data_IF_166079128154
#
_entry.id   IF_166079128154
#
_cell.length_a   1.000
_cell.length_b   1.000
_cell.length_c   1.000
_cell.angle_alpha   90.00
_cell.angle_beta   90.00
_cell.angle_gamma   90.00
#
_symmetry.space_group_name_H-M   'P 1'
#
loop_
_entity.id
_entity.type
_entity.pdbx_description
1 polymer ?
#
# COMPACT_ATOMS: atom_id res chain seq x y z
N UNK A 1 -7.72 23.63 -3.07
CA UNK A 1 -7.97 22.35 -2.75
C UNK A 1 -7.32 21.82 -1.24
N UNK A 2 -8.34 22.07 -0.45
CA UNK A 2 -7.56 21.79 1.11
C UNK A 2 -8.42 20.91 1.56
N UNK A 3 -7.70 19.49 1.66
CA UNK A 3 -7.87 18.31 2.08
C UNK A 3 -6.40 18.27 3.14
N UNK A 4 -6.54 17.43 4.17
CA UNK A 4 -5.91 17.08 5.31
C UNK A 4 -5.60 15.71 5.34
N UNK A 5 -3.99 15.15 5.45
CA UNK A 5 -3.35 13.90 5.70
C UNK A 5 -3.57 13.34 7.44
N UNK A 6 -4.33 12.25 7.63
CA UNK A 6 -4.56 12.01 8.62
C UNK A 6 -4.19 10.69 8.59
N UNK A 7 -3.30 10.53 10.31
CA UNK A 7 -3.39 8.76 10.44
C UNK A 7 -4.71 8.37 10.97
N UNK A 8 -5.58 7.39 10.49
CA UNK A 8 -6.51 6.18 10.56
C UNK A 8 -6.62 5.06 11.54
N UNK A 9 -7.29 4.83 12.34
CA UNK A 9 -7.38 3.20 12.99
C UNK A 9 -8.11 2.77 12.47
N UNK A 10 -7.53 1.31 11.39
CA UNK A 10 -8.43 0.56 11.05
C UNK A 10 -9.75 -0.26 12.60
N UNK A 11 -9.61 -0.30 13.49
CA UNK A 11 -10.43 -0.74 14.19
C UNK A 11 -12.01 0.20 14.39
N UNK A 12 -12.02 1.60 13.80
CA UNK A 12 -13.03 2.24 14.14
C UNK A 12 -14.04 1.72 12.63
N UNK A 13 -14.95 1.27 13.16
CA UNK A 13 -15.98 0.30 12.12
C UNK A 13 -16.45 1.59 11.11
N UNK A 14 -16.66 3.15 11.24
CA UNK A 14 -17.28 3.68 9.91
C UNK A 14 -15.81 3.91 9.83
N UNK A 15 -14.58 4.45 9.84
CA UNK A 15 -13.19 4.41 9.26
C UNK A 15 -13.31 3.02 8.06
N UNK A 16 -13.56 1.99 8.88
CA UNK A 16 -13.07 0.61 7.76
C UNK A 16 -14.50 0.72 6.98
N UNK A 17 -15.31 0.91 6.91
CA UNK A 17 -16.37 1.43 6.24
C UNK A 17 -15.95 2.40 5.18
N UNK A 18 -15.72 3.38 5.19
CA UNK A 18 -15.64 4.94 4.32
C UNK A 18 -14.37 4.21 3.59
N UNK A 19 -13.63 3.45 4.39
CA UNK A 19 -12.27 3.00 3.34
C UNK A 19 -12.36 2.34 2.28
N UNK A 20 -13.64 0.92 2.80
CA UNK A 20 -13.62 -0.15 1.86
C UNK A 20 -14.79 0.68 0.70
N UNK A 21 -15.49 1.48 0.85
CA UNK A 21 -16.48 1.84 -0.26
C UNK A 21 -15.24 2.62 -1.15
N UNK A 22 -14.47 3.44 -0.47
CA UNK A 22 -13.49 4.45 -0.87
C UNK A 22 -12.91 3.03 -2.11
N UNK A 23 -12.18 2.11 -1.99
CA UNK A 23 -11.58 1.00 -2.47
C UNK A 23 -12.30 0.44 -3.60
N UNK A 24 -13.44 -0.07 -3.10
CA UNK A 24 -14.72 -0.52 -4.20
C UNK A 24 -14.98 0.62 -5.35
N UNK A 25 -15.01 1.87 -4.98
CA UNK A 25 -15.15 3.29 -6.23
C UNK A 25 -13.98 3.11 -6.64
N UNK A 26 -12.88 3.47 -6.18
CA UNK A 26 -11.23 3.13 -6.65
C UNK A 26 -11.26 1.86 -8.07
N UNK A 27 -11.52 0.88 -7.83
CA UNK A 27 -10.87 -0.17 -8.01
C UNK A 27 -12.54 -0.40 -8.74
N UNK A 28 -13.38 0.21 -9.11
CA UNK A 28 -14.75 -0.28 -9.81
C UNK A 28 -15.27 -1.78 -9.22
N UNK A 29 -14.53 -2.03 -8.15
CA UNK A 29 -15.00 -3.66 -8.05
C UNK A 29 -16.33 -4.10 -7.59
N UNK A 30 -16.75 -5.22 -8.02
CA UNK A 30 -18.22 -4.89 -8.13
C UNK A 30 -18.67 -5.50 -6.56
N UNK A 31 -17.89 -6.38 -6.09
CA UNK A 31 -18.33 -6.72 -4.55
C UNK A 31 -17.30 -5.91 -3.51
N UNK A 32 -18.11 -5.44 -2.63
CA UNK A 32 -17.02 -4.10 -1.40
C UNK A 32 -16.41 -5.60 -0.38
N UNK A 33 -15.11 -4.93 -0.31
CA UNK A 33 -14.38 -5.60 0.68
C UNK A 33 -15.54 -6.08 2.14
N UNK A 34 -15.02 -7.26 2.68
CA UNK A 34 -15.67 -8.12 3.90
C UNK A 34 -15.14 -6.86 5.03
N UNK A 35 -16.15 -6.63 6.23
CA UNK A 35 -16.18 -5.35 6.77
C UNK A 35 -14.47 -5.93 7.81
N UNK A 36 -14.03 -5.53 8.87
CA UNK A 36 -12.54 -5.44 8.86
C UNK A 36 -11.60 -6.70 7.88
N UNK A 37 -11.42 -6.54 6.70
CA UNK A 37 -10.66 -7.08 5.71
C UNK A 37 -9.24 -6.72 5.55
N UNK A 38 -9.08 -4.84 5.54
CA UNK A 38 -8.72 -4.15 5.92
C UNK A 38 -7.49 -4.15 7.06
N UNK A 39 -8.22 -4.57 8.15
CA UNK A 39 -7.46 -4.43 9.23
C UNK A 39 -6.92 -5.94 9.54
N UNK A 40 -7.59 -7.12 9.04
CA UNK A 40 -7.36 -8.54 9.67
C UNK A 40 -6.16 -9.26 8.41
N UNK A 41 -6.31 -8.80 7.23
CA UNK A 41 -5.44 -9.05 6.27
C UNK A 41 -4.38 -8.51 5.84
N UNK A 42 -4.37 -7.13 6.51
CA UNK A 42 -3.06 -6.44 6.04
C UNK A 42 -1.63 -6.63 6.92
N UNK A 43 -1.81 -7.59 8.23
CA UNK A 43 -1.19 -7.46 9.12
C UNK A 43 -1.14 -8.39 9.77
N UNK A 44 0.55 -9.10 9.63
CA UNK A 44 1.15 -10.36 10.85
C UNK A 44 0.79 -9.48 12.15
N UNK A 45 0.49 -10.45 13.38
CA UNK A 45 0.13 -9.56 14.82
C UNK A 45 1.15 -8.69 14.96
N UNK A 46 2.66 -9.38 14.74
CA UNK A 46 3.96 -8.31 15.51
C UNK A 46 4.16 -6.97 14.77
N UNK A 47 3.53 -6.59 13.71
CA UNK A 47 3.51 -5.67 12.68
C UNK A 47 2.48 -4.30 12.97
N UNK A 48 1.20 -4.90 13.90
CA UNK A 48 0.03 -4.02 13.75
C UNK A 48 -0.11 -2.84 14.29
N UNK A 49 1.06 -2.66 15.36
CA UNK A 49 0.99 -1.90 15.93
C UNK A 49 2.03 -0.46 15.28
N UNK A 50 3.21 -1.16 14.46
CA UNK A 50 3.81 -0.14 13.76
C UNK A 50 3.49 0.13 12.75
N UNK A 51 2.43 -0.30 11.54
CA UNK A 51 1.49 -0.23 10.77
C UNK A 51 1.25 1.22 10.65
N UNK A 52 1.52 2.01 9.36
CA UNK A 52 1.14 3.06 9.22
C UNK A 52 -0.36 3.23 8.34
N UNK A 53 -1.63 3.49 9.01
CA UNK A 53 -2.47 4.10 7.56
C UNK A 53 -2.80 5.20 7.76
N UNK A 54 -2.41 5.62 6.23
CA UNK A 54 -3.15 6.93 6.06
C UNK A 54 -3.99 7.34 5.20
N UNK A 55 -5.28 8.67 5.68
CA UNK A 55 -5.75 9.05 4.70
C UNK A 55 -5.71 10.63 4.25
N UNK A 56 -6.49 10.96 3.60
CA UNK A 56 -7.06 11.98 2.84
C UNK A 56 -8.32 12.07 3.00
N UNK A 57 -8.52 13.48 3.79
CA UNK A 57 -9.51 13.79 4.25
C UNK A 57 -10.33 15.28 3.35
N UNK A 58 -10.96 15.62 3.16
CA UNK A 58 -12.00 16.96 2.63
C UNK A 58 -13.53 16.78 3.16
N UNK A 59 -13.91 17.84 3.76
CA UNK A 59 -15.26 17.84 4.25
C UNK A 59 -15.78 16.71 4.78
N UNK A 60 -14.81 16.08 5.70
CA UNK A 60 -15.02 15.22 6.84
C UNK A 60 -15.36 13.30 5.97
N UNK A 61 -14.92 13.99 4.41
CA UNK A 61 -15.09 12.13 3.98
C UNK A 61 -13.95 12.10 3.25
N UNK A 62 -13.12 10.73 3.20
CA UNK A 62 -12.16 10.16 2.93
C UNK A 62 -12.04 10.13 1.23
N UNK A 63 -11.19 10.71 0.62
CA UNK A 63 -10.62 10.76 -0.81
C UNK A 63 -9.47 10.27 -1.19
N UNK A 64 -8.71 9.10 -0.65
CA UNK A 64 -7.64 8.91 -0.67
C UNK A 64 -7.06 8.48 0.32
N UNK A 65 -6.49 7.27 0.36
CA UNK A 65 -5.76 6.34 1.28
C UNK A 65 -4.34 5.43 0.76
N UNK A 66 -3.44 4.98 1.72
CA UNK A 66 -2.49 4.36 1.51
C UNK A 66 -2.09 3.80 3.25
N UNK A 67 -2.14 2.45 3.11
CA UNK A 67 -1.49 1.85 3.73
C UNK A 67 0.11 1.43 4.18
N UNK A 68 0.91 1.26 4.89
CA UNK A 68 2.46 0.74 4.69
C UNK A 68 2.50 -0.14 6.17
N UNK A 69 2.82 -1.37 5.77
CA UNK A 69 3.12 -2.98 6.41
C UNK A 69 3.93 -2.62 7.53
N UNK A 70 4.54 -2.79 8.48
CA UNK A 70 5.70 -2.92 8.63
C UNK A 70 6.41 -4.20 9.03
N UNK A 71 7.38 -4.59 8.49
CA UNK A 71 8.40 -5.43 7.70
C UNK A 71 10.02 -5.57 8.70
N UNK A 72 10.24 -6.67 8.97
CA UNK A 72 11.34 -6.29 9.40
C UNK A 72 12.73 -7.34 8.24
N UNK A 73 13.63 -6.99 8.09
CA UNK A 73 14.11 -7.71 6.87
C UNK A 73 15.42 -8.16 7.93
N UNK A 74 16.16 -8.83 7.63
CA UNK A 74 17.50 -9.05 8.30
C UNK A 74 18.79 -9.24 7.06
N UNK A 75 19.46 -8.50 7.51
CA UNK A 75 20.07 -8.26 6.16
C UNK A 75 21.81 -8.04 7.17
N UNK A 76 22.62 -9.16 6.68
CA UNK A 76 24.01 -9.36 7.35
C UNK A 76 24.10 -9.52 9.06
N UNK A 77 23.14 -10.29 9.27
CA UNK A 77 22.77 -10.47 10.90
C UNK A 77 21.94 -9.25 11.49
N UNK A 78 21.95 -8.11 10.70
CA UNK A 78 21.00 -7.16 11.34
C UNK A 78 19.97 -7.17 10.93
N UNK A 79 18.45 -6.70 11.55
CA UNK A 79 17.26 -6.96 11.39
C UNK A 79 17.92 -5.34 10.92
N UNK A 80 16.64 -4.78 9.81
CA UNK A 80 16.50 -3.49 9.31
C UNK A 80 15.08 -3.23 9.60
N UNK A 81 14.12 -2.18 9.95
CA UNK A 81 12.95 -2.24 9.86
C UNK A 81 12.58 -1.40 8.48
N UNK A 82 11.54 -2.24 7.57
CA UNK A 82 11.20 -0.83 6.37
C UNK A 82 9.63 -1.04 5.82
N UNK A 83 9.21 -0.91 5.24
CA UNK A 83 7.73 -0.50 5.12
C UNK A 83 7.03 -1.02 4.18
N UNK A 84 6.00 -1.36 4.01
CA UNK A 84 5.24 -1.93 2.36
C UNK A 84 4.26 -0.78 2.20
N UNK A 85 4.55 -0.77 1.05
CA UNK A 85 3.14 0.72 0.42
C UNK A 85 2.02 -0.40 0.08
N UNK A 86 0.76 -0.48 0.19
CA UNK A 86 -0.05 -1.44 0.10
C UNK A 86 -1.52 -0.34 0.10
N UNK A 87 -2.32 -1.06 -0.45
CA UNK A 87 -4.14 -0.32 -0.39
C UNK A 87 -3.54 1.03 -0.70
N UNK A 88 -3.36 1.57 -1.25
CA UNK A 88 -3.31 2.70 -1.90
C UNK A 88 -4.87 2.89 -3.06
N UNK A 89 -5.61 4.31 -2.83
CA UNK A 89 -6.92 4.23 -3.26
C UNK A 89 -6.93 5.62 -3.78
N UNK A 90 -7.43 6.28 -4.54
CA UNK A 90 -7.96 7.62 -4.24
C UNK A 90 -9.55 7.83 -5.38
N UNK A 91 -10.29 8.23 -4.43
CA UNK A 91 -11.52 8.51 -5.47
C UNK A 91 -11.34 9.11 -6.83
N UNK A 92 -12.05 8.64 -7.91
CA UNK A 92 -12.25 8.88 -9.28
C UNK A 92 -12.45 10.16 -8.88
N UNK A 93 -13.09 11.05 -8.37
CA UNK A 93 -13.43 12.61 -8.61
C UNK A 93 -12.08 13.56 -8.28
N UNK A 94 -11.00 12.75 -7.51
CA UNK A 94 -9.90 13.53 -6.72
C UNK A 94 -8.53 12.65 -7.52
N UNK A 95 -8.93 11.87 -8.58
CA UNK A 95 -7.43 11.33 -9.46
C UNK A 95 -6.90 12.47 -10.48
N UNK A 96 -5.84 12.68 -10.39
CA UNK A 96 -4.89 13.63 -10.95
C UNK A 96 -4.50 14.65 -9.82
N UNK A 97 -5.31 14.82 -8.89
CA UNK A 97 -5.02 16.00 -8.06
C UNK A 97 -4.13 16.20 -7.09
N UNK A 98 -3.41 15.38 -7.34
CA UNK A 98 -1.93 15.10 -6.16
C UNK A 98 -1.84 14.20 -4.98
N UNK A 99 -3.56 13.86 -4.35
CA UNK A 99 -3.76 13.24 -3.10
C UNK A 99 -2.87 12.09 -3.10
N UNK A 100 -2.79 11.19 -4.11
CA UNK A 100 -1.77 9.64 -3.68
C UNK A 100 -0.53 10.60 -3.80
N UNK A 101 0.10 11.10 -4.49
CA UNK A 101 1.57 11.87 -3.78
C UNK A 101 1.79 12.27 -2.68
N UNK A 102 0.77 13.36 -2.38
CA UNK A 102 1.13 13.98 -0.45
C UNK A 102 1.17 12.54 0.67
N UNK A 103 -0.07 11.74 -0.10
CA UNK A 103 -0.11 11.02 1.35
C UNK A 103 1.97 9.82 0.90
N UNK A 104 2.12 9.55 0.19
CA UNK A 104 2.99 9.09 0.15
C UNK A 104 4.19 10.01 0.68
N UNK A 105 4.61 11.17 -0.10
CA UNK A 105 5.21 12.14 0.78
C UNK A 105 5.20 12.59 2.27
N UNK A 106 4.48 12.32 2.84
CA UNK A 106 3.50 12.44 4.03
C UNK A 106 4.02 10.87 4.90
N UNK A 107 3.72 9.89 4.12
CA UNK A 107 4.48 8.69 4.90
C UNK A 107 5.79 8.24 4.76
N UNK A 108 6.41 9.02 3.77
CA UNK A 108 7.98 9.15 3.75
C UNK A 108 8.33 10.06 4.99
N UNK A 109 7.81 10.95 5.28
CA UNK A 109 8.38 11.88 6.43
C UNK A 109 7.87 11.24 7.59
N UNK A 110 6.73 10.77 8.13
CA UNK A 110 6.71 10.26 8.88
C UNK A 110 7.72 9.17 9.40
N UNK A 111 7.42 7.72 8.06
CA UNK A 111 8.67 6.50 8.39
C UNK A 111 9.85 6.68 8.96
N UNK A 112 10.37 8.23 7.97
CA UNK A 112 12.42 8.37 8.04
C UNK A 112 11.99 8.51 9.90
N UNK A 113 11.33 9.45 10.21
CA UNK A 113 11.46 9.25 11.48
C UNK A 113 11.25 8.53 12.61
N UNK A 114 10.18 7.41 12.37
CA UNK A 114 10.70 6.48 12.49
C UNK A 114 11.62 5.35 12.54
N UNK A 115 12.05 5.96 11.63
CA UNK A 115 13.71 5.01 11.62
C UNK A 115 13.65 3.80 10.28
N UNK A 116 12.41 4.20 9.72
CA UNK A 116 12.79 3.32 8.53
C UNK A 116 13.85 3.35 7.55
N UNK A 117 14.38 1.66 7.43
CA UNK A 117 15.84 2.27 6.54
C UNK A 117 15.16 2.29 4.95
N UNK A 118 13.70 1.38 4.88
CA UNK A 118 13.35 1.98 3.10
C UNK A 118 11.64 1.95 3.19
N UNK A 119 11.07 2.15 2.50
CA UNK A 119 9.53 2.00 1.67
C UNK A 119 9.78 0.88 0.51
N UNK A 120 8.79 0.08 0.72
CA UNK A 120 8.94 -0.60 -0.85
C UNK A 120 7.50 -0.88 -1.38
N UNK A 121 7.50 -1.24 -2.68
CA UNK A 121 5.78 -1.37 -3.06
C UNK A 121 5.85 -2.32 -4.36
N UNK A 122 5.14 -2.75 -4.73
CA UNK A 122 4.38 -3.46 -5.87
C UNK A 122 3.37 -2.38 -6.95
N UNK A 123 3.50 -1.81 -7.39
CA UNK A 123 2.87 -1.21 -8.20
C UNK A 123 2.16 -1.62 -9.18
N UNK A 124 1.10 -1.27 -9.94
CA UNK A 124 0.38 -1.28 -11.16
C UNK A 124 0.49 -0.40 -12.03
N UNK A 125 0.42 -0.57 -12.66
CA UNK A 125 0.93 -0.12 -14.20
C UNK A 125 0.69 1.62 -13.85
N UNK A 126 -0.51 1.89 -13.55
CA UNK A 126 -0.93 3.03 -13.09
C UNK A 126 -0.27 4.25 -12.19
N UNK A 127 0.16 3.10 -11.17
CA UNK A 127 0.90 3.91 -9.72
C UNK A 127 1.95 3.74 -10.00
N UNK A 128 3.10 2.95 -11.47
CA UNK A 128 4.49 2.48 -11.04
C UNK A 128 4.79 4.31 -11.48
N UNK A 129 4.72 4.84 -12.74
CA UNK A 129 5.23 6.00 -13.04
C UNK A 129 5.60 7.15 -12.21
N UNK A 130 3.89 6.82 -11.20
CA UNK A 130 4.15 8.16 -10.34
C UNK A 130 5.15 7.92 -9.07
N UNK A 131 5.69 6.51 -9.04
CA UNK A 131 6.51 6.09 -7.61
C UNK A 131 8.13 6.41 -8.01
N UNK A 132 8.41 6.42 -9.65
CA UNK A 132 9.58 6.41 -10.15
C UNK A 132 9.85 7.77 -10.61
N UNK A 133 8.66 8.75 -10.83
CA UNK A 133 8.90 9.34 -11.88
C UNK A 133 8.68 10.88 -10.58
N UNK A 134 7.82 10.65 -9.38
CA UNK A 134 7.63 11.84 -8.13
C UNK A 134 7.96 11.37 -7.15
N UNK A 135 7.92 10.32 -6.68
CA UNK A 135 8.41 9.91 -5.29
C UNK A 135 9.74 9.80 -5.23
N UNK A 136 10.46 9.71 -5.97
CA UNK A 136 12.07 9.30 -5.91
C UNK A 136 12.51 7.92 -5.39
N UNK A 137 11.58 6.52 -6.21
CA UNK A 137 11.77 5.56 -5.77
C UNK A 137 12.67 4.34 -6.85
N UNK A 138 13.45 3.96 -6.51
CA UNK A 138 14.52 3.19 -7.65
C UNK A 138 13.52 1.97 -7.88
N UNK A 139 13.62 1.17 -9.13
CA UNK A 139 13.10 -0.19 -9.16
C UNK A 139 14.37 -1.02 -9.46
N UNK A 140 13.90 -2.57 -8.74
CA UNK A 140 14.38 -3.37 -8.58
C UNK A 140 14.31 -4.34 -9.54
N UNK A 141 14.94 -5.19 -10.22
CA UNK A 141 14.39 -6.29 -10.80
C UNK A 141 14.01 -6.83 -9.90
N UNK A 142 12.90 -7.60 -10.43
CA UNK A 142 12.51 -9.01 -9.80
C UNK A 142 13.33 -10.16 -9.65
N UNK A 143 13.48 -10.60 -8.58
CA UNK A 143 13.90 -12.16 -8.58
C UNK A 143 12.94 -12.63 -9.08
N UNK A 144 12.65 -13.64 -9.97
CA UNK A 144 12.05 -14.73 -10.39
C UNK A 144 12.54 -15.86 -9.78
N UNK A 145 11.59 -15.90 -8.39
CA UNK A 145 11.64 -17.31 -7.35
C UNK A 145 10.92 -18.34 -8.33
N UNK A 146 11.63 -19.17 -8.40
CA UNK A 146 11.71 -20.69 -9.01
C UNK A 146 11.07 -21.54 -7.85
N UNK A 147 9.91 -21.69 -7.59
CA UNK A 147 9.36 -22.20 -6.64
C UNK A 147 9.27 -24.12 -6.87
N UNK A 148 10.28 -24.84 -6.72
CA UNK A 148 10.00 -26.37 -7.67
C UNK A 148 8.71 -27.32 -6.91
N UNK A 149 7.37 -26.66 -6.02
CA UNK A 149 6.68 -27.30 -5.85
C UNK A 149 4.78 -26.45 -6.41
N UNK A 150 4.29 -26.68 -7.75
CA UNK A 150 3.41 -25.56 -7.77
C UNK A 150 2.45 -25.62 -7.20
N UNK A 151 1.58 -27.00 -6.51
CA UNK A 151 1.01 -27.13 -6.06
C UNK A 151 0.35 -26.19 -4.53
N UNK A 152 1.53 -25.40 -4.10
CA UNK A 152 1.37 -24.37 -3.22
C UNK A 152 1.09 -22.83 -3.58
N UNK A 153 1.61 -23.08 -4.78
CA UNK A 153 1.76 -21.34 -5.03
C UNK A 153 0.39 -21.29 -5.86
N UNK A 154 -0.26 -22.44 -5.83
CA UNK A 154 -1.85 -22.54 -6.97
C UNK A 154 -2.87 -21.84 -6.24
N UNK A 155 -2.71 -21.82 -4.96
CA UNK A 155 -4.25 -21.35 -4.00
C UNK A 155 -3.60 -20.12 -3.73
N UNK A 156 -2.27 -19.43 -3.94
CA UNK A 156 -1.90 -18.26 -3.50
C UNK A 156 -2.31 -16.84 -4.56
N UNK A 157 -2.19 -17.80 -5.84
CA UNK A 157 -1.98 -16.73 -7.26
C UNK A 157 -3.28 -17.06 -7.91
N UNK A 158 -4.36 -18.18 -7.72
CA UNK A 158 -5.52 -18.02 -8.29
C UNK A 158 -6.97 -17.12 -8.23
N UNK A 159 -6.36 -16.36 -7.05
CA UNK A 159 -7.46 -15.76 -6.68
C UNK A 159 -6.39 -14.16 -7.51
N UNK A 160 -6.16 -13.94 -8.46
CA UNK A 160 -5.96 -12.63 -9.01
C UNK A 160 -5.09 -12.61 -10.69
N UNK A 161 -5.13 -14.18 -10.59
CA UNK A 161 -4.75 -14.99 -12.45
C UNK A 161 -5.47 -14.38 -13.51
N UNK A 162 -6.53 -13.98 -12.97
CA UNK A 162 -8.00 -13.81 -13.84
C UNK A 162 -8.02 -12.04 -14.38
N UNK A 163 -7.16 -11.00 -14.14
CA UNK A 163 -7.18 -10.16 -14.66
C UNK A 163 -6.14 -9.61 -14.69
N UNK A 164 -4.68 -10.45 -15.12
CA UNK A 164 -4.00 -9.80 -15.94
C UNK A 164 -2.58 -10.26 -16.36
N UNK A 165 -2.21 -10.69 -17.99
CA UNK A 165 -1.65 -11.00 -18.30
C UNK A 165 -0.34 -9.49 -18.47
N UNK A 166 1.16 -10.24 -17.49
CA UNK A 166 2.29 -9.39 -17.68
C UNK A 166 2.65 -8.45 -16.60
N UNK A 167 2.22 -9.16 -15.25
CA UNK A 167 2.90 -8.15 -13.82
C UNK A 167 4.23 -8.20 -13.92
N UNK A 168 5.21 -7.32 -14.31
CA UNK A 168 6.52 -7.41 -13.26
C UNK A 168 6.52 -7.11 -12.40
N UNK A 169 6.47 -7.88 -11.31
CA UNK A 169 6.95 -7.02 -9.78
C UNK A 169 8.42 -6.57 -9.60
N UNK A 170 7.53 -5.49 -9.13
CA UNK A 170 8.83 -4.42 -8.72
C UNK A 170 8.93 -3.93 -7.44
N UNK A 171 10.26 -4.19 -6.68
CA UNK A 171 10.68 -3.41 -5.66
C UNK A 171 11.00 -2.63 -5.67
N UNK A 172 11.05 -1.39 -4.78
CA UNK A 172 11.53 -0.05 -5.33
C UNK A 172 12.28 0.39 -3.74
N UNK A 173 13.30 1.13 -3.84
CA UNK A 173 14.36 0.90 -3.14
C UNK A 173 14.11 2.91 -3.02
N UNK A 174 13.93 3.41 -1.61
CA UNK A 174 14.26 4.77 -1.69
C UNK A 174 15.58 5.08 -1.56
N UNK A 175 16.39 6.24 -2.59
CA UNK A 175 17.48 6.56 -2.43
C UNK A 175 18.06 7.03 -1.19
N UNK A 176 19.14 7.53 -0.91
CA UNK A 176 19.61 7.59 0.38
C UNK A 176 19.61 9.62 0.54
#
# INVERSE_FOLDING_TARGET
MSYEIVSVDLKDDKIDEELRSLIRKAFNAEEPLKKGHLYLNTFAKKSREQTLFLAAVENKKIIGCNGFIANDFEINKKTISCYQSCWSATHPDHQGKRVFVNIQEEAQRILRNRGAAFIYGIPNDNSRPIFINKLGFSEIPCLMLQIPNIRYVRNFFIGNLNSNKGRKGTVIKADE
#
